data_IF_879431282738
#
_entry.id   IF_879431282738
#
_cell.length_a   1.000
_cell.length_b   1.000
_cell.length_c   1.000
_cell.angle_alpha   90.00
_cell.angle_beta   90.00
_cell.angle_gamma   90.00
#
_symmetry.space_group_name_H-M   'P 1'
#
loop_
_entity.id
_entity.type
_entity.pdbx_description
1 polymer ?
#
# COMPACT_ATOMS: atom_id res chain seq x y z
N UNK A 1 -10.16 7.52 -35.63
CA UNK A 1 -9.75 8.83 -34.55
C UNK A 1 -9.47 8.32 -33.07
N UNK A 2 -7.71 8.34 -33.30
CA UNK A 2 -7.43 7.52 -31.56
C UNK A 2 -7.71 8.75 -30.45
N UNK A 3 -8.23 8.13 -29.20
CA UNK A 3 -8.42 8.81 -28.15
C UNK A 3 -7.18 9.22 -27.45
N UNK A 4 -6.89 10.30 -26.90
CA UNK A 4 -5.75 10.94 -26.71
C UNK A 4 -6.21 11.64 -24.75
N UNK A 5 -6.94 11.03 -24.23
CA UNK A 5 -6.95 11.45 -22.68
C UNK A 5 -6.42 10.12 -21.81
N UNK A 6 -5.73 10.47 -20.29
CA UNK A 6 -5.62 9.36 -19.12
C UNK A 6 -6.72 8.42 -19.35
N UNK A 7 -6.64 7.72 -19.19
CA UNK A 7 -7.88 6.15 -19.00
C UNK A 7 -8.06 6.63 -17.70
N UNK A 8 -10.15 6.99 -17.03
CA UNK A 8 -9.87 7.07 -15.83
C UNK A 8 -9.46 5.86 -15.00
N UNK A 9 -8.19 6.30 -13.98
CA UNK A 9 -7.96 5.11 -13.28
C UNK A 9 -8.99 4.45 -12.21
N UNK A 10 -10.04 5.55 -11.84
CA UNK A 10 -11.31 5.31 -11.42
C UNK A 10 -12.19 4.25 -12.04
N UNK A 11 -11.91 2.89 -11.64
CA UNK A 11 -12.91 2.34 -11.60
C UNK A 11 -13.28 1.98 -10.85
N UNK A 12 -14.46 1.96 -10.82
CA UNK A 12 -16.05 1.90 -10.00
C UNK A 12 -15.01 1.02 -9.23
N UNK A 13 -15.00 0.27 -8.32
CA UNK A 13 -14.52 -0.93 -7.25
C UNK A 13 -16.22 -1.32 -6.83
N UNK A 14 -16.26 -2.07 -7.74
CA UNK A 14 -17.45 -3.35 -7.74
C UNK A 14 -17.50 -3.87 -6.09
N UNK A 15 -18.39 -4.11 -5.50
CA UNK A 15 -18.32 -5.21 -4.41
C UNK A 15 -18.33 -6.90 -4.83
N UNK A 16 -16.95 -7.15 -4.44
CA UNK A 16 -17.21 -8.43 -4.73
C UNK A 16 -17.63 -9.32 -3.98
N UNK A 17 -17.85 -10.59 -4.60
CA UNK A 17 -18.25 -11.91 -3.77
C UNK A 17 -17.35 -13.14 -3.98
N UNK A 18 -17.58 -13.70 -2.93
CA UNK A 18 -16.35 -14.48 -2.84
C UNK A 18 -17.06 -16.21 -1.86
N UNK A 19 -17.18 -17.13 -2.55
CA UNK A 19 -17.56 -18.60 -1.96
C UNK A 19 -16.71 -19.26 -1.24
N UNK A 20 -17.18 -19.25 -0.21
CA UNK A 20 -16.90 -20.33 0.54
C UNK A 20 -16.95 -21.48 0.80
N UNK A 21 -16.13 -22.70 0.80
CA UNK A 21 -16.06 -24.59 0.60
C UNK A 21 -15.32 -24.49 2.13
N UNK A 22 -16.83 -25.30 2.59
CA UNK A 22 -16.38 -26.26 3.74
C UNK A 22 -16.01 -28.00 3.78
N UNK A 23 -15.45 -28.30 4.59
CA UNK A 23 -14.84 -29.89 4.13
C UNK A 23 -15.93 -30.54 5.48
N UNK A 24 -16.48 -29.89 6.40
CA UNK A 24 -17.07 -30.56 7.72
C UNK A 24 -16.07 -30.49 8.67
N UNK A 25 -14.94 -30.25 8.82
CA UNK A 25 -14.19 -29.74 10.12
C UNK A 25 -13.55 -28.55 9.94
N UNK A 26 -13.44 -27.53 9.04
CA UNK A 26 -12.20 -26.69 9.20
C UNK A 26 -13.61 -25.35 9.80
N UNK A 27 -12.83 -24.68 10.25
CA UNK A 27 -13.58 -23.12 11.12
C UNK A 27 -13.08 -21.95 10.61
N UNK A 28 -12.01 -22.26 9.85
CA UNK A 28 -11.37 -20.66 9.34
C UNK A 28 -11.08 -20.79 8.02
N UNK A 29 -11.77 -19.58 7.09
CA UNK A 29 -11.37 -19.72 5.96
C UNK A 29 -11.00 -18.45 5.14
N UNK A 30 -9.88 -18.36 4.01
CA UNK A 30 -9.52 -17.39 3.54
C UNK A 30 -10.34 -16.36 3.11
N UNK A 31 -9.88 -14.94 2.72
CA UNK A 31 -10.78 -14.27 1.95
C UNK A 31 -9.84 -13.33 1.50
N UNK A 32 -10.46 -13.53 0.10
CA UNK A 32 -9.43 -13.20 -1.37
C UNK A 32 -9.23 -11.42 -1.69
N UNK A 33 -9.93 -10.41 -0.03
CA UNK A 33 -9.75 -9.43 0.04
C UNK A 33 -9.41 -8.98 1.63
N UNK A 34 -8.43 -8.13 2.32
CA UNK A 34 -8.05 -7.88 3.03
C UNK A 34 -9.21 -6.84 4.14
N UNK A 35 -10.03 -7.38 5.09
CA UNK A 35 -11.13 -6.43 6.16
C UNK A 35 -10.34 -6.03 7.48
N UNK A 36 -10.80 -5.01 7.85
CA UNK A 36 -10.45 -4.61 8.83
C UNK A 36 -10.97 -5.25 10.38
N UNK A 37 -12.41 -5.56 10.23
CA UNK A 37 -13.00 -6.14 10.99
C UNK A 37 -14.16 -7.14 10.62
N UNK A 38 -15.03 -7.57 11.17
CA UNK A 38 -15.99 -8.45 10.51
C UNK A 38 -17.18 -7.54 10.16
N UNK A 39 -17.10 -6.48 10.74
CA UNK A 39 -18.86 -5.28 9.65
C UNK A 39 -18.39 -5.10 8.24
N UNK A 40 -16.78 -5.40 7.58
CA UNK A 40 -17.01 -5.02 6.84
C UNK A 40 -17.17 -6.30 5.48
N UNK A 41 -17.45 -7.33 6.23
CA UNK A 41 -18.08 -8.59 5.46
C UNK A 41 -19.94 -8.93 5.34
N UNK A 42 -20.09 -9.31 4.72
CA UNK A 42 -21.36 -10.08 4.82
C UNK A 42 -20.87 -11.00 4.61
N UNK A 43 -21.24 -12.47 5.43
CA UNK A 43 -21.48 -13.33 5.75
C UNK A 43 -22.54 -14.76 5.48
N UNK A 44 -22.86 -15.36 4.88
CA UNK A 44 -24.36 -15.99 4.73
C UNK A 44 -23.96 -17.43 4.16
N UNK A 45 -24.62 -18.46 4.88
CA UNK A 45 -24.76 -19.91 4.75
C UNK A 45 -26.31 -20.09 4.79
N UNK A 46 -26.12 -21.25 4.36
CA UNK A 46 -27.43 -21.93 3.48
C UNK A 46 -28.55 -20.26 3.34
N UNK A 47 -28.19 -19.46 2.40
CA UNK A 47 -29.02 -18.17 2.47
C UNK A 47 -29.38 -17.38 4.14
N UNK A 48 -28.58 -17.63 4.89
CA UNK A 48 -29.19 -17.11 6.43
C UNK A 48 -27.97 -16.26 6.73
N UNK A 49 -27.99 -14.81 6.64
CA UNK A 49 -27.17 -14.03 7.16
C UNK A 49 -26.31 -14.25 8.44
N UNK A 50 -24.98 -14.27 9.00
CA UNK A 50 -24.97 -14.48 10.03
C UNK A 50 -24.59 -13.03 10.43
N UNK A 51 -24.57 -13.07 11.92
CA UNK A 51 -24.23 -11.85 13.08
C UNK A 51 -22.47 -11.87 13.45
N UNK A 52 -21.63 -10.38 12.45
CA UNK A 52 -20.70 -9.91 13.05
C UNK A 52 -20.36 -10.23 14.17
N UNK A 53 -19.15 -11.21 14.46
CA UNK A 53 -18.51 -11.21 15.78
C UNK A 53 -19.20 -11.53 16.95
N UNK A 54 -20.11 -12.81 16.89
CA UNK A 54 -21.01 -13.49 16.98
C UNK A 54 -21.03 -14.76 16.33
N UNK A 55 -21.38 -15.05 15.36
CA UNK A 55 -21.65 -15.97 14.27
C UNK A 55 -20.18 -16.38 13.71
N UNK A 56 -19.54 -15.21 13.07
CA UNK A 56 -18.23 -15.22 13.09
C UNK A 56 -17.47 -13.89 13.27
N UNK A 57 -15.92 -14.14 12.72
CA UNK A 57 -14.68 -13.48 13.08
C UNK A 57 -14.92 -13.13 11.21
N UNK A 58 -14.02 -11.91 11.15
CA UNK A 58 -13.13 -11.56 9.81
C UNK A 58 -12.52 -10.59 10.23
N UNK A 59 -10.96 -10.58 9.60
CA UNK A 59 -10.21 -9.71 10.02
C UNK A 59 -8.62 -10.15 8.84
N UNK A 60 -7.91 -8.95 8.11
CA UNK A 60 -7.02 -9.58 7.22
C UNK A 60 -7.14 -10.14 6.45
N UNK A 61 -6.74 -11.33 6.09
CA UNK A 61 -7.32 -12.20 5.27
C UNK A 61 -8.22 -13.62 5.20
N UNK A 62 -8.68 -12.97 6.81
CA UNK A 62 -9.11 -14.39 7.31
C UNK A 62 -10.57 -13.99 7.79
N UNK A 63 -11.73 -15.15 7.86
CA UNK A 63 -12.86 -15.45 7.92
C UNK A 63 -12.79 -16.43 9.09
N UNK A 64 -12.93 -16.68 10.10
CA UNK A 64 -13.55 -17.47 11.38
C UNK A 64 -14.97 -17.76 11.67
N UNK A 65 -15.62 -18.53 11.40
CA UNK A 65 -16.79 -19.48 11.88
C UNK A 65 -17.05 -19.61 13.47
N UNK A 66 -16.25 -19.04 14.37
CA UNK A 66 -15.68 -19.92 15.22
C UNK A 66 -15.72 -21.53 15.79
N UNK A 67 -16.71 -21.80 16.92
CA UNK A 67 -17.12 -23.49 16.76
C UNK A 67 -17.89 -24.31 15.94
N UNK A 68 -18.54 -23.61 14.51
CA UNK A 68 -19.31 -24.23 13.37
C UNK A 68 -18.50 -24.42 12.09
N UNK A 69 -18.54 -25.76 12.25
CA UNK A 69 -18.14 -26.31 10.99
C UNK A 69 -18.74 -25.95 9.72
N UNK A 70 -18.67 -26.04 8.56
CA UNK A 70 -19.20 -25.43 7.31
C UNK A 70 -19.04 -26.90 6.51
N UNK A 71 -19.84 -27.61 6.06
CA UNK A 71 -19.98 -28.82 5.15
C UNK A 71 -19.79 -28.59 4.31
N UNK A 72 -19.27 -29.67 3.04
CA UNK A 72 -19.07 -29.12 1.60
C UNK A 72 -19.95 -29.15 0.98
N UNK A 73 -20.95 -29.57 1.54
CA UNK A 73 -22.43 -29.08 1.01
C UNK A 73 -23.61 -28.16 0.88
N UNK A 74 -22.88 -27.29 2.19
CA UNK A 74 -23.66 -25.69 2.68
C UNK A 74 -23.06 -24.65 1.40
N UNK A 75 -24.04 -24.27 1.32
CA UNK A 75 -24.18 -22.53 0.18
C UNK A 75 -23.64 -21.53 1.08
N UNK A 76 -22.33 -21.12 1.24
CA UNK A 76 -21.52 -20.34 1.70
C UNK A 76 -21.16 -19.46 1.00
N UNK A 77 -20.77 -18.30 1.36
CA UNK A 77 -20.54 -17.08 0.40
C UNK A 77 -19.85 -15.66 1.38
N UNK A 78 -19.46 -15.06 0.81
CA UNK A 78 -18.54 -13.16 1.58
C UNK A 78 -19.04 -13.00 0.56
N UNK A 79 -20.31 -11.22 0.62
CA UNK A 79 -20.07 -10.21 0.07
C UNK A 79 -18.97 -9.11 0.86
N UNK A 80 -18.25 -8.76 0.20
CA UNK A 80 -17.01 -7.76 0.84
C UNK A 80 -18.20 -6.04 0.81
N UNK A 81 -18.45 -5.74 1.47
CA UNK A 81 -18.88 -4.45 2.25
C UNK A 81 -18.11 -3.04 2.18
N UNK A 82 -17.20 -3.51 2.95
CA UNK A 82 -15.92 -2.62 3.07
C UNK A 82 -14.45 -3.36 2.16
N UNK A 83 -13.33 -2.28 2.53
CA UNK A 83 -11.87 -3.63 2.05
C UNK A 83 -11.17 -2.72 3.80
N UNK A 84 -9.93 -3.11 3.80
CA UNK A 84 -9.17 -2.61 4.64
C UNK A 84 -8.10 -1.58 3.79
N UNK A 85 -8.83 -0.56 4.15
CA UNK A 85 -7.72 0.87 3.16
C UNK A 85 -6.81 0.60 3.81
N UNK A 86 -5.45 0.19 3.78
CA UNK A 86 -4.25 0.31 4.86
C UNK A 86 -2.95 1.31 4.21
N UNK A 87 -2.87 2.18 4.87
CA UNK A 87 -1.59 2.65 4.36
C UNK A 87 -0.32 2.36 4.95
N UNK A 88 0.11 1.72 3.63
CA UNK A 88 1.25 0.71 3.18
C UNK A 88 2.53 2.04 3.73
N UNK A 89 3.44 1.73 4.76
CA UNK A 89 4.76 2.17 4.82
C UNK A 89 5.22 1.35 3.79
N UNK A 90 6.12 2.41 2.29
CA UNK A 90 6.91 1.76 1.23
C UNK A 90 7.97 0.86 2.01
N UNK A 91 8.24 -0.24 1.74
CA UNK A 91 9.44 -1.36 1.84
C UNK A 91 10.67 -0.72 2.19
N UNK A 92 11.62 -0.74 2.89
CA UNK A 92 13.20 -0.71 3.33
C UNK A 92 13.60 -0.17 1.81
N UNK A 93 13.85 0.95 1.63
CA UNK A 93 15.00 1.30 -0.03
C UNK A 93 13.90 1.47 -0.70
N UNK A 94 12.27 1.04 -0.76
CA UNK A 94 11.82 1.64 -1.99
C UNK A 94 11.31 2.78 -2.61
N UNK A 95 11.90 3.97 -1.61
CA UNK A 95 11.49 5.15 -2.33
C UNK A 95 13.26 5.66 -2.50
N UNK A 96 13.17 6.08 -3.71
CA UNK A 96 14.10 6.65 -4.18
C UNK A 96 13.86 7.99 -4.31
N UNK A 97 14.75 8.96 -5.22
CA UNK A 97 14.88 9.92 -5.78
C UNK A 97 13.98 10.01 -7.14
N UNK A 98 13.87 9.19 -7.54
CA UNK A 98 12.62 8.96 -8.79
C UNK A 98 11.00 8.47 -8.25
N UNK A 99 11.17 8.22 -7.14
CA UNK A 99 10.24 7.86 -6.20
C UNK A 99 9.20 8.71 -5.87
N UNK A 100 10.29 10.09 -5.24
CA UNK A 100 9.69 11.25 -4.37
C UNK A 100 9.41 12.29 -5.92
N UNK A 101 7.79 13.37 -5.77
CA UNK A 101 7.51 13.80 -6.93
C UNK A 101 8.85 15.35 -7.40
N UNK A 102 8.84 15.59 -8.45
CA UNK A 102 9.77 16.15 -8.96
C UNK A 102 9.56 17.72 -8.61
N UNK A 103 8.67 18.29 -8.18
CA UNK A 103 8.20 19.13 -7.46
C UNK A 103 9.12 19.64 -6.15
N UNK A 104 9.65 18.55 -5.86
CA UNK A 104 11.11 18.75 -4.66
C UNK A 104 11.72 19.37 -5.57
N UNK A 105 12.65 20.89 -5.77
CA UNK A 105 13.88 20.50 -6.52
C UNK A 105 15.16 20.70 -5.56
N UNK A 106 16.18 19.69 -5.35
CA UNK A 106 17.58 19.78 -4.64
C UNK A 106 17.94 18.62 -4.54
N UNK A 107 19.57 18.65 -4.38
CA UNK A 107 20.03 17.44 -4.18
C UNK A 107 19.81 15.98 -3.29
N UNK A 108 19.32 15.01 -3.78
CA UNK A 108 19.37 14.12 -2.71
C UNK A 108 20.53 12.73 -2.69
N UNK A 109 21.32 13.57 -2.07
CA UNK A 109 22.20 12.16 -1.16
C UNK A 109 22.03 12.34 0.73
N UNK A 110 21.47 11.72 1.20
CA UNK A 110 21.24 11.72 2.76
C UNK A 110 22.71 10.57 3.01
N UNK A 111 23.70 10.59 2.49
CA UNK A 111 25.31 9.61 2.74
C UNK A 111 26.02 10.44 3.20
N UNK A 112 26.51 10.10 4.29
CA UNK A 112 27.50 10.55 5.45
C UNK A 112 28.59 11.05 4.08
N UNK A 113 29.46 9.91 3.31
CA UNK A 113 30.50 10.48 3.14
C UNK A 113 29.77 10.56 1.54
N UNK A 114 30.12 11.64 0.75
CA UNK A 114 29.80 11.59 -0.76
C UNK A 114 31.40 10.66 -1.18
N UNK A 115 31.04 9.83 -1.96
CA UNK A 115 32.22 8.88 -3.26
C UNK A 115 32.82 9.26 -4.59
N UNK A 116 32.09 10.16 -4.89
CA UNK A 116 31.75 10.56 -6.09
C UNK A 116 31.49 11.91 -6.54
N UNK A 117 31.79 12.59 -7.96
CA UNK A 117 31.63 13.96 -8.36
C UNK A 117 29.58 13.76 -8.42
N UNK A 118 29.26 15.07 -7.96
CA UNK A 118 27.99 15.42 -8.10
C UNK A 118 27.67 16.32 -8.56
N UNK A 119 26.92 16.40 -10.17
CA UNK A 119 26.69 18.02 -10.86
C UNK A 119 25.28 18.68 -10.46
N UNK A 120 25.49 19.41 -9.56
CA UNK A 120 23.66 20.85 -9.56
C UNK A 120 24.16 21.12 -11.01
N UNK A 121 23.28 21.09 -11.72
CA UNK A 121 23.00 21.69 -12.63
C UNK A 121 22.26 23.33 -12.36
N UNK A 122 22.06 24.32 -13.70
CA UNK A 122 21.83 25.45 -13.76
C UNK A 122 20.59 25.65 -12.89
N UNK A 123 19.37 24.57 -13.37
CA UNK A 123 18.35 24.68 -13.00
C UNK A 123 17.79 24.28 -11.01
N UNK A 124 18.80 23.50 -10.47
CA UNK A 124 19.03 22.92 -8.97
C UNK A 124 20.21 23.83 -8.06
N UNK A 125 19.36 23.54 -7.14
CA UNK A 125 20.34 24.31 -6.08
C UNK A 125 20.49 23.08 -4.70
N UNK A 126 21.67 23.00 -3.97
CA UNK A 126 22.28 22.58 -3.23
C UNK A 126 21.94 23.19 -1.96
N UNK A 127 21.61 22.37 -0.97
CA UNK A 127 22.17 22.71 0.35
C UNK A 127 22.74 21.93 1.49
N UNK A 128 24.16 22.40 1.93
CA UNK A 128 24.35 21.61 3.27
C UNK A 128 24.34 22.28 4.52
N UNK A 129 23.83 21.47 5.24
CA UNK A 129 23.34 22.02 6.78
C UNK A 129 24.42 21.46 7.75
N UNK A 130 24.42 22.48 8.50
CA UNK A 130 25.74 21.96 9.80
C UNK A 130 27.27 22.56 9.26
N UNK A 131 28.14 22.15 10.03
CA UNK A 131 29.66 21.94 9.54
C UNK A 131 29.78 21.59 8.75
N UNK A 132 30.74 21.60 7.33
CA UNK A 132 30.81 21.27 6.34
C UNK A 132 32.81 21.24 6.37
N UNK A 133 32.74 20.14 5.84
CA UNK A 133 34.75 20.22 6.10
C UNK A 133 34.74 19.63 4.08
N UNK A 134 35.54 20.45 3.40
CA UNK A 134 36.11 19.97 2.33
C UNK A 134 37.63 19.01 2.55
N UNK A 135 37.92 18.13 2.02
CA UNK A 135 38.87 17.68 2.13
C UNK A 135 39.96 17.88 0.56
N UNK A 136 39.08 18.01 -0.53
CA UNK A 136 40.03 18.50 -1.82
C UNK A 136 39.26 19.24 -2.30
N UNK A 137 39.70 19.88 -3.63
CA UNK A 137 39.59 20.82 -3.83
C UNK A 137 37.84 21.18 -4.73
N UNK A 138 37.32 22.18 -4.43
CA UNK A 138 36.26 22.21 -4.84
C UNK A 138 36.12 23.63 -6.61
N UNK A 139 35.51 23.07 -6.95
CA UNK A 139 35.85 23.62 -8.38
C UNK A 139 33.89 24.11 -8.45
N UNK A 140 34.37 25.93 -8.74
CA UNK A 140 32.79 26.11 -9.37
C UNK A 140 32.91 27.23 -10.22
N UNK A 141 31.85 26.24 -11.88
CA UNK A 141 31.84 27.28 -12.89
C UNK A 141 31.37 28.25 -12.94
N UNK A 142 30.73 28.82 -11.92
CA UNK A 142 29.56 30.13 -11.89
C UNK A 142 29.92 31.07 -10.44
N UNK A 143 29.25 31.49 -10.20
CA UNK A 143 28.66 32.56 -8.43
C UNK A 143 28.96 31.84 -7.68
N UNK A 144 29.66 31.36 -6.44
CA UNK A 144 29.70 30.92 -4.82
C UNK A 144 29.15 32.29 -4.77
N UNK A 145 28.08 32.06 -4.04
CA UNK A 145 27.99 32.80 -2.89
C UNK A 145 27.81 32.17 -1.21
N UNK A 146 28.55 32.87 -0.34
CA UNK A 146 28.58 32.16 1.11
C UNK A 146 27.75 33.34 2.12
N UNK A 147 26.85 32.98 2.80
CA UNK A 147 25.88 33.89 3.65
C UNK A 147 26.58 33.32 4.86
#
# INVERSE_FOLDING_TARGET
MGYIGPRNSDQFKSMATQTITGNGSATSFSLNQAVANSSEVRFVVNNVVQKPDVDYTATGTTLGTGSNVLAGSDAAYVVFVGAAVGSQTPSTGSVDHTSISSAFNGMYLNLATVTSTVTITSAQNAFLAGPVNFTNTVTVEGTLTVI
#
